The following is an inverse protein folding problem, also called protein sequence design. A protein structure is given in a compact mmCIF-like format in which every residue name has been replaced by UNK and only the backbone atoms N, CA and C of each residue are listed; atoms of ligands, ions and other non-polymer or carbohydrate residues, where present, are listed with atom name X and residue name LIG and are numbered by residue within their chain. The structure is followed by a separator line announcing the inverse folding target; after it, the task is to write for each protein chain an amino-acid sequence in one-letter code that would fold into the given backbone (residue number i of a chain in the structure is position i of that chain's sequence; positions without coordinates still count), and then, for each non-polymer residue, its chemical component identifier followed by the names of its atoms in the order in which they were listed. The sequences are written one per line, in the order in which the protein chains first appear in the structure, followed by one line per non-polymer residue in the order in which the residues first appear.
data_IF_648645339433
#
_entry.id   IF_648645339433
#
_cell.length_a   1.000
_cell.length_b   1.000
_cell.length_c   1.000
_cell.angle_alpha   90.00
_cell.angle_beta   90.00
_cell.angle_gamma   90.00
#
_symmetry.space_group_name_H-M   'P 1'
#
loop_
_entity.id
_entity.type
_entity.pdbx_description
1 polymer ?
#
# COMPACT_ATOMS: atom_id res chain seq x y z
N UNK A 1 -19.42 37.77 10.84
CA UNK A 1 -18.13 37.72 11.17
C UNK A 1 -17.69 38.97 10.64
N UNK A 2 -16.76 39.55 12.20
CA UNK A 2 -16.35 40.78 12.20
C UNK A 2 -14.93 40.51 11.93
N UNK A 3 -14.22 41.62 11.63
CA UNK A 3 -12.38 42.01 11.27
C UNK A 3 -11.73 41.23 12.49
N UNK A 4 -12.26 41.79 13.88
CA UNK A 4 -11.48 41.05 14.81
C UNK A 4 -11.79 39.44 15.15
N UNK A 5 -12.98 38.47 14.52
CA UNK A 5 -12.87 37.00 14.67
C UNK A 5 -12.18 36.69 13.82
N UNK A 6 -11.75 37.33 12.36
CA UNK A 6 -10.74 36.89 11.24
C UNK A 6 -9.78 37.17 12.12
N UNK A 7 -9.13 38.57 12.37
CA UNK A 7 -7.61 37.98 13.24
C UNK A 7 -7.31 37.94 14.70
N UNK A 8 -8.18 36.97 15.03
CA UNK A 8 -7.90 36.23 16.30
C UNK A 8 -8.22 34.65 15.45
N UNK A 9 -9.07 34.18 14.32
CA UNK A 9 -8.15 32.91 14.07
C UNK A 9 -7.44 32.45 13.29
N UNK A 10 -6.96 34.57 12.50
CA UNK A 10 -5.35 33.97 11.46
C UNK A 10 -4.26 33.73 13.02
N UNK A 11 -4.29 34.75 14.30
CA UNK A 11 -3.34 34.49 14.93
C UNK A 11 -3.41 33.04 15.65
N UNK A 12 -4.98 32.20 16.00
CA UNK A 12 -4.37 31.33 16.34
C UNK A 12 -4.04 30.25 15.44
N UNK A 13 -4.37 30.47 14.14
CA UNK A 13 -3.72 28.95 13.12
C UNK A 13 -2.53 29.37 13.23
N UNK A 14 -1.68 30.94 13.08
CA UNK A 14 -0.51 31.10 13.10
C UNK A 14 0.21 30.17 14.17
N UNK A 15 -0.32 30.74 15.39
CA UNK A 15 0.49 29.86 16.82
C UNK A 15 0.25 28.74 17.31
N UNK A 16 -0.65 27.71 16.25
CA UNK A 16 -0.88 26.53 16.68
C UNK A 16 -0.09 25.74 16.76
N UNK A 17 1.17 26.23 15.36
CA UNK A 17 2.47 25.33 14.78
C UNK A 17 1.73 24.37 14.27
N UNK A 18 0.20 23.94 13.34
CA UNK A 18 -0.35 23.47 12.73
C UNK A 18 0.49 23.38 11.56
N UNK A 19 0.93 22.07 10.69
CA UNK A 19 1.33 22.06 9.47
C UNK A 19 0.48 22.12 8.40
N UNK A 20 0.28 23.05 7.72
CA UNK A 20 -0.33 23.22 6.50
C UNK A 20 -0.48 21.82 5.24
N UNK A 21 -1.58 22.16 4.82
CA UNK A 21 -2.45 20.76 3.87
C UNK A 21 -1.39 20.47 3.24
N UNK A 22 -0.70 21.17 2.75
CA UNK A 22 0.36 21.15 1.77
C UNK A 22 1.66 20.39 2.29
N UNK A 23 2.17 20.72 3.45
CA UNK A 23 3.41 20.36 4.16
C UNK A 23 3.12 19.25 5.00
N UNK A 24 1.69 18.58 5.59
CA UNK A 24 1.16 17.25 5.96
C UNK A 24 1.53 16.57 4.43
N UNK A 25 1.26 16.78 3.84
CA UNK A 25 0.66 15.89 2.19
C UNK A 25 2.87 15.52 1.86
N UNK A 26 3.38 16.58 2.11
CA UNK A 26 4.94 15.89 1.80
C UNK A 26 5.33 15.41 3.21
N UNK A 27 5.03 15.72 4.31
CA UNK A 27 5.68 14.47 5.39
C UNK A 27 5.05 12.93 4.52
N UNK A 28 3.57 12.48 4.50
CA UNK A 28 3.29 11.47 4.22
C UNK A 28 3.98 10.80 3.35
N UNK A 29 4.37 11.64 2.37
CA UNK A 29 4.86 11.38 1.23
C UNK A 29 6.46 10.98 1.72
N UNK A 30 7.12 11.61 2.24
CA UNK A 30 8.73 11.85 2.50
C UNK A 30 8.34 10.25 3.53
N UNK A 31 7.54 10.11 4.34
CA UNK A 31 7.33 8.48 5.41
C UNK A 31 7.35 7.39 4.25
N UNK A 32 6.76 7.64 3.40
CA UNK A 32 6.21 6.24 2.31
C UNK A 32 7.58 6.23 1.55
N UNK A 33 7.86 6.82 1.07
CA UNK A 33 9.27 7.01 0.90
C UNK A 33 10.50 6.40 0.94
N UNK A 34 10.31 6.79 2.47
CA UNK A 34 11.81 6.02 3.66
C UNK A 34 11.33 4.64 3.37
N UNK A 35 9.93 4.08 3.56
CA UNK A 35 9.76 3.08 3.83
C UNK A 35 9.88 1.92 2.14
N UNK A 36 9.42 2.62 1.11
CA UNK A 36 9.66 1.93 0.45
C UNK A 36 11.37 1.85 0.10
N UNK A 37 12.03 2.86 0.31
CA UNK A 37 13.29 2.51 0.51
C UNK A 37 14.03 1.67 1.43
N UNK A 38 13.23 1.05 1.93
CA UNK A 38 14.48 0.57 3.85
C UNK A 38 13.27 -0.85 2.97
N UNK A 39 12.32 -1.24 2.60
CA UNK A 39 11.99 -2.33 2.13
C UNK A 39 12.97 -2.73 0.50
N UNK A 40 13.13 -2.05 -0.34
CA UNK A 40 13.99 -2.43 -1.18
C UNK A 40 15.55 -2.30 -1.15
N UNK A 41 15.86 -1.57 0.15
CA UNK A 41 17.07 -2.05 0.90
C UNK A 41 17.00 -3.73 0.97
N UNK A 42 15.97 -4.02 1.84
CA UNK A 42 15.78 -5.76 2.52
C UNK A 42 16.00 -6.38 1.57
N UNK A 43 15.25 -6.14 0.17
CA UNK A 43 14.85 -6.87 -0.62
C UNK A 43 16.07 -7.42 -1.56
N UNK A 44 17.13 -6.57 -1.68
CA UNK A 44 18.44 -6.91 -1.89
C UNK A 44 19.39 -7.62 -1.48
N UNK A 45 19.15 -7.82 0.07
CA UNK A 45 19.43 -8.55 1.15
C UNK A 45 18.77 -9.95 1.54
N UNK A 46 17.32 -10.00 0.89
CA UNK A 46 17.01 -10.92 1.41
C UNK A 46 17.07 -12.60 1.02
N UNK A 47 17.11 -13.33 1.63
CA UNK A 47 18.03 -14.45 1.46
C UNK A 47 16.63 -15.65 2.22
N UNK A 48 15.96 -16.67 1.01
CA UNK A 48 15.39 -17.56 1.48
C UNK A 48 16.00 -18.34 2.52
N UNK A 49 14.77 -18.24 4.23
CA UNK A 49 15.62 -19.28 5.21
C UNK A 49 15.80 -20.50 4.84
N UNK A 50 17.16 -21.31 4.86
CA UNK A 50 17.28 -22.81 4.85
C UNK A 50 16.16 -23.46 5.32
N UNK A 51 15.61 -24.41 4.61
CA UNK A 51 14.16 -25.59 4.93
C UNK A 51 13.11 -24.84 4.93
N UNK A 52 12.80 -23.52 4.69
CA UNK A 52 11.41 -22.96 4.78
C UNK A 52 10.88 -23.99 3.84
N UNK A 53 9.44 -23.72 3.73
CA UNK A 53 8.36 -24.36 2.59
C UNK A 53 8.72 -23.71 1.64
N UNK A 54 8.92 -22.24 1.45
CA UNK A 54 9.34 -22.08 -0.26
C UNK A 54 10.92 -22.75 -0.86
N UNK A 55 11.60 -22.46 0.29
CA UNK A 55 12.24 -23.34 -0.28
C UNK A 55 11.96 -24.92 -0.66
N UNK A 56 11.64 -25.60 -0.05
CA UNK A 56 11.41 -26.91 0.04
C UNK A 56 10.28 -27.10 -1.50
N UNK A 57 9.61 -25.88 -1.46
CA UNK A 57 8.57 -25.97 -3.22
C UNK A 57 9.66 -25.61 -3.87
N UNK A 58 10.24 -24.79 -4.06
CA UNK A 58 11.52 -24.39 -4.54
C UNK A 58 12.23 -25.81 -5.77
N UNK A 59 12.84 -26.56 -4.16
CA UNK A 59 13.35 -27.89 -4.64
C UNK A 59 12.72 -28.84 -5.32
N UNK A 60 11.39 -28.85 -4.89
CA UNK A 60 10.60 -29.55 -5.54
C UNK A 60 10.22 -29.52 -7.37
N UNK A 61 10.10 -28.11 -7.48
CA UNK A 61 10.28 -26.98 -8.81
C UNK A 61 11.46 -27.55 -9.24
N UNK A 62 12.30 -27.55 -8.91
CA UNK A 62 13.72 -27.84 -9.73
C UNK A 62 13.86 -29.29 -9.98
N UNK A 63 13.32 -30.04 -9.39
CA UNK A 63 13.85 -31.51 -8.80
C UNK A 63 12.52 -31.99 -10.20
N UNK A 64 11.83 -31.42 -10.19
CA UNK A 64 10.68 -31.81 -11.77
C UNK A 64 10.94 -31.82 -13.00
N UNK A 65 12.10 -31.26 -13.60
CA UNK A 65 12.42 -30.36 -14.76
C UNK A 65 14.14 -30.53 -14.97
N UNK A 66 14.72 -30.90 -13.73
CA UNK A 66 16.07 -30.95 -13.97
C UNK A 66 16.91 -32.01 -14.86
N UNK A 67 16.23 -32.83 -15.35
CA UNK A 67 16.61 -33.97 -15.94
C UNK A 67 16.35 -33.59 -17.53
N UNK A 68 15.32 -32.69 -17.68
CA UNK A 68 14.98 -32.39 -19.36
C UNK A 68 15.51 -31.01 -19.33
N UNK A 69 15.50 -30.34 -18.49
CA UNK A 69 16.29 -28.77 -18.96
C UNK A 69 16.55 -28.25 -17.71
N UNK A 70 17.34 -28.41 -17.51
CA UNK A 70 18.39 -27.77 -16.14
C UNK A 70 18.61 -26.11 -15.93
N UNK A 71 18.50 -25.69 -16.41
CA UNK A 71 18.78 -24.34 -16.53
C UNK A 71 17.30 -23.60 -16.74
N UNK A 72 15.88 -24.07 -17.07
CA UNK A 72 15.01 -24.00 -17.11
C UNK A 72 14.37 -24.25 -15.59
N UNK A 73 14.77 -25.38 -15.27
CA UNK A 73 13.92 -26.01 -13.63
C UNK A 73 14.58 -24.70 -12.76
N UNK A 74 16.43 -24.50 -12.65
CA UNK A 74 16.85 -23.03 -11.86
C UNK A 74 15.99 -21.88 -12.23
N UNK A 75 15.66 -21.68 -13.14
CA UNK A 75 14.86 -20.08 -13.76
C UNK A 75 13.62 -20.47 -12.94
N UNK A 76 12.82 -21.68 -12.96
CA UNK A 76 11.91 -21.73 -12.58
C UNK A 76 12.20 -22.02 -10.78
N UNK A 77 12.69 -22.24 -10.11
CA UNK A 77 12.90 -22.48 -8.64
C UNK A 77 13.16 -20.88 -8.32
N UNK A 78 14.24 -20.19 -8.99
CA UNK A 78 14.35 -19.01 -8.82
C UNK A 78 13.28 -17.90 -8.76
N UNK A 79 12.28 -18.17 -9.58
CA UNK A 79 10.85 -17.36 -9.72
C UNK A 79 9.88 -17.79 -8.35
N UNK A 80 9.64 -19.07 -8.29
CA UNK A 80 8.88 -19.25 -6.92
C UNK A 80 9.68 -18.56 -5.59
N UNK A 81 11.09 -19.03 -5.35
CA UNK A 81 11.64 -17.90 -3.97
C UNK A 81 11.06 -16.63 -4.09
N UNK A 82 11.19 -15.95 -5.47
CA UNK A 82 10.97 -14.97 -5.84
C UNK A 82 9.36 -14.00 -5.39
N UNK A 83 8.42 -14.85 -5.71
CA UNK A 83 7.03 -14.80 -5.60
C UNK A 83 6.66 -14.85 -4.01
N UNK A 84 7.32 -15.61 -3.01
CA UNK A 84 7.68 -15.40 -1.78
C UNK A 84 8.05 -14.55 -1.12
N UNK A 85 8.44 -13.48 -1.93
CA UNK A 85 9.40 -12.29 -1.16
C UNK A 85 7.93 -11.33 -0.66
N UNK A 86 7.95 -10.83 0.47
CA UNK A 86 7.27 -9.65 1.19
C UNK A 86 7.47 -8.45 0.82
N UNK A 87 6.13 -7.78 0.50
CA UNK A 87 6.69 -6.14 0.03
C UNK A 87 5.20 -5.69 0.60
N UNK A 88 5.10 -5.03 1.71
CA UNK A 88 4.43 -4.47 2.96
C UNK A 88 4.09 -3.33 2.58
N UNK A 89 5.07 -2.26 2.34
CA UNK A 89 5.29 -1.09 2.08
C UNK A 89 4.55 -1.01 0.69
N UNK A 90 4.95 -1.76 -0.51
CA UNK A 90 4.43 -1.83 -1.97
C UNK A 90 3.11 -1.89 -1.49
N UNK A 91 2.44 -2.98 -0.81
CA UNK A 91 1.52 -3.68 -0.65
C UNK A 91 0.56 -3.01 -0.29
N UNK A 92 0.59 -2.07 0.96
CA UNK A 92 0.01 -0.49 1.32
C UNK A 92 -0.31 0.43 0.27
N UNK A 93 0.71 0.24 -0.45
CA UNK A 93 0.49 1.85 -1.59
C UNK A 93 -0.57 1.21 -2.53
N UNK A 94 -0.66 0.08 -2.71
CA UNK A 94 -1.49 -0.36 -3.68
C UNK A 94 -3.02 -0.31 -2.92
N UNK A 95 -2.89 -0.94 -2.17
CA UNK A 95 -4.14 -0.64 -1.17
C UNK A 95 -4.81 1.00 -0.92
N UNK A 96 -3.85 1.48 -0.79
CA UNK A 96 -4.51 3.08 -0.46
C UNK A 96 -4.84 3.74 -1.66
N UNK A 97 -3.80 3.20 -2.85
CA UNK A 97 -4.48 3.35 -4.47
C UNK A 97 -5.84 3.27 -4.81
N UNK A 98 -6.19 1.69 -4.80
CA UNK A 98 -7.32 1.07 -4.27
C UNK A 98 -8.64 1.84 -3.85
N UNK A 99 -8.19 2.51 -2.58
CA UNK A 99 -9.15 2.76 -1.44
C UNK A 99 -9.92 4.18 -1.99
N UNK A 100 -8.58 4.84 -2.34
CA UNK A 100 -8.89 6.24 -3.13
C UNK A 100 -9.59 6.14 -4.58
N UNK A 101 -9.53 4.83 -5.20
CA UNK A 101 -10.53 4.70 -6.53
C UNK A 101 -11.99 4.19 -6.17
N UNK A 102 -12.25 3.66 -4.91
CA UNK A 102 -13.15 3.44 -4.32
C UNK A 102 -14.19 4.99 -3.99
N UNK A 103 -13.36 5.61 -3.04
CA UNK A 103 -13.77 7.16 -2.81
C UNK A 103 -14.65 7.89 -4.10
N UNK A 104 -13.41 8.06 -5.45
CA UNK A 104 -13.40 8.58 -6.34
C UNK A 104 -14.82 7.94 -7.48
N UNK A 105 -15.00 6.82 -7.11
CA UNK A 105 -16.46 6.04 -7.75
C UNK A 105 -17.83 6.65 -7.24
N UNK A 106 -17.44 6.44 -5.23
CA UNK A 106 -18.56 7.35 -4.91
C UNK A 106 -19.05 8.91 -5.03
N UNK A 107 -17.91 9.51 -5.00
CA UNK A 107 -18.32 10.98 -5.68
C UNK A 107 -18.93 10.89 -7.19
N UNK A 108 -18.60 9.62 -7.77
CA UNK A 108 -19.19 10.05 -9.67
C UNK A 108 -20.60 9.46 -8.88
N UNK A 109 -20.80 8.37 -8.57
CA UNK A 109 -21.76 7.83 -8.17
C UNK A 109 -23.29 8.90 -7.28
N UNK A 110 -22.49 9.75 -6.32
CA UNK A 110 -23.35 10.76 -5.80
C UNK A 110 -23.91 11.57 -6.54
N UNK A 111 -23.10 11.95 -7.55
CA UNK A 111 -23.42 12.91 -8.68
C UNK A 111 -24.70 12.56 -9.82
N UNK A 112 -24.77 11.13 -9.34
CA UNK A 112 -25.44 10.81 -10.85
C UNK A 112 -26.77 10.14 -10.19
N UNK A 113 -27.06 9.62 -8.97
CA UNK A 113 -28.23 8.92 -8.10
C UNK A 113 -28.27 9.77 -7.38
N UNK A 114 -30.14 9.35 -6.59
CA UNK A 114 -30.26 9.66 -5.43
C UNK A 114 -30.52 8.90 -4.49
N UNK A 115 -30.49 8.61 -3.42
CA UNK A 115 -30.84 7.88 -2.56
C UNK A 115 -30.63 6.11 -2.38
N UNK A 116 -28.99 6.85 -2.77
CA UNK A 116 -27.72 5.50 -2.91
C UNK A 116 -27.16 5.31 -1.44
N UNK A 117 -27.85 5.87 -0.16
CA UNK A 117 -27.02 6.09 1.09
C UNK A 117 -26.56 4.76 1.53
N UNK A 118 -27.27 3.53 1.77
CA UNK A 118 -27.10 2.34 2.01
C UNK A 118 -25.05 2.15 1.10
N UNK A 119 -25.53 1.98 0.02
CA UNK A 119 -24.48 1.74 -1.14
C UNK A 119 -23.64 2.44 -0.83
N UNK A 120 -23.89 3.75 -0.90
CA UNK A 120 -22.59 4.49 -0.62
C UNK A 120 -21.63 3.98 1.09
N UNK A 121 -22.34 4.12 1.86
CA UNK A 121 -21.76 3.28 3.36
C UNK A 121 -20.79 2.01 2.59
N UNK A 122 -21.68 0.88 1.81
CA UNK A 122 -20.81 -0.05 2.03
C UNK A 122 -19.36 0.32 1.23
N UNK A 123 -19.29 1.13 0.31
CA UNK A 123 -18.30 1.80 -0.38
C UNK A 123 -17.46 1.78 0.71
N UNK A 124 -18.08 2.76 1.57
CA UNK A 124 -16.57 3.59 2.21
C UNK A 124 -16.06 2.11 2.81
N UNK A 125 -17.29 1.40 3.56
CA UNK A 125 -16.39 0.66 4.65
C UNK A 125 -15.53 -0.49 3.35
N UNK A 126 -15.76 -0.82 2.38
CA UNK A 126 -14.27 -1.41 1.26
C UNK A 126 -13.51 -0.75 1.40
N UNK A 127 -13.32 0.94 1.25
CA UNK A 127 -12.70 1.89 0.81
C UNK A 127 -11.44 1.82 2.29
N UNK A 128 -11.99 1.21 3.93
CA UNK A 128 -11.53 1.70 4.86
C UNK A 128 -11.12 0.24 5.10
N UNK A 129 -11.95 -0.89 4.70
CA UNK A 129 -11.09 -2.62 5.11
C UNK A 129 -10.04 -2.60 3.81
N UNK A 130 -9.55 -1.90 2.76
CA UNK A 130 -8.50 -2.00 1.90
C UNK A 130 -7.37 -1.71 2.49
N UNK A 131 -7.30 -0.55 3.16
CA UNK A 131 -6.48 0.05 4.44
C UNK A 131 -6.09 -0.83 5.61
N UNK A 132 -7.30 -1.06 6.10
CA UNK A 132 -6.57 -2.21 7.03
C UNK A 132 -6.19 -3.54 6.88
N UNK A 133 -6.49 -4.59 5.76
CA UNK A 133 -6.13 -5.36 5.27
C UNK A 133 -4.58 -5.54 4.61
N UNK A 134 -4.04 -4.53 4.56
CA UNK A 134 -2.43 -3.77 4.04
C UNK A 134 -1.76 -3.93 5.33
N UNK A 135 -2.08 -3.77 6.57
CA UNK A 135 -1.43 -3.97 8.13
C UNK A 135 -1.20 -5.34 8.64
N UNK A 136 -1.61 -6.57 7.92
CA UNK A 136 -1.45 -7.69 8.10
C UNK A 136 -0.53 -8.70 7.38
#
# INVERSE_FOLDING_TARGET
MNIETVNELIASLESAGELSIREQKFLNLAKAVKQLAAENVALKKSAPAPFSKLMMEALDTYHSKADDVPELAMLSAYVKLRDGLKTPATDRIVAEAEARGVERAIAHLEKKFSNIGVQIMNLQWLADSLREGADK
#
